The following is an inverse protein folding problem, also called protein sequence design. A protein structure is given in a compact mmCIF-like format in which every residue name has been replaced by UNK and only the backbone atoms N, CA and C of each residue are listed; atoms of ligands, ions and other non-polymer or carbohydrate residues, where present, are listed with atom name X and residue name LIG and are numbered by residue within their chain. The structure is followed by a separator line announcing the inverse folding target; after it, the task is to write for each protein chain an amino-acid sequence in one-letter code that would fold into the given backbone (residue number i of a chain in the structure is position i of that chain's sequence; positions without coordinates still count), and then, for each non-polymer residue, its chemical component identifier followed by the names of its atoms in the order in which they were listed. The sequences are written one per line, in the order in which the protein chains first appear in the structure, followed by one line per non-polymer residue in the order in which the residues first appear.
data_IF_075360500912
#
_entry.id   IF_075360500912
#
_cell.length_a   1.000
_cell.length_b   1.000
_cell.length_c   1.000
_cell.angle_alpha   90.00
_cell.angle_beta   90.00
_cell.angle_gamma   90.00
#
_symmetry.space_group_name_H-M   'P 1'
#
loop_
_entity.id
_entity.type
_entity.pdbx_description
1 polymer ?
#
# COMPACT_ATOMS: atom_id res chain seq x y z
N UNK A 1 13.85 12.19 -1.57
CA UNK A 1 13.56 11.30 -1.09
C UNK A 1 13.70 9.79 -1.49
N UNK A 2 13.30 8.23 -1.30
CA UNK A 2 12.70 7.72 -1.81
C UNK A 2 12.41 7.53 -3.13
N UNK A 3 12.76 7.21 -4.18
CA UNK A 3 12.07 6.73 -5.46
C UNK A 3 11.14 5.73 -5.34
N UNK A 4 9.74 5.92 -6.44
CA UNK A 4 8.89 5.48 -6.15
C UNK A 4 9.42 4.77 -7.71
N UNK A 5 9.16 3.28 -7.49
CA UNK A 5 9.66 2.68 -8.74
C UNK A 5 9.16 1.15 -8.98
N UNK A 6 7.08 1.07 -9.04
CA UNK A 6 6.20 0.47 -9.09
C UNK A 6 6.98 -1.18 -9.64
N UNK A 7 7.79 -0.76 -10.65
CA UNK A 7 7.93 -1.93 -12.31
C UNK A 7 9.75 -2.87 -11.17
N UNK A 8 10.15 -1.94 -9.87
CA UNK A 8 11.29 -2.60 -9.53
C UNK A 8 10.13 -4.19 -8.47
N UNK A 9 9.47 -4.14 -7.97
CA UNK A 9 8.95 -5.22 -7.48
C UNK A 9 8.75 -6.22 -8.45
N UNK A 10 8.81 -6.08 -9.73
CA UNK A 10 9.01 -6.67 -11.13
C UNK A 10 10.20 -7.90 -11.26
N UNK A 11 10.82 -6.74 -11.33
CA UNK A 11 12.16 -6.97 -11.42
C UNK A 11 12.76 -8.07 -10.46
N UNK A 12 12.33 -7.65 -8.77
CA UNK A 12 12.88 -8.39 -8.18
C UNK A 12 12.39 -9.76 -8.43
N UNK A 13 10.98 -10.06 -8.40
CA UNK A 13 10.45 -11.19 -8.60
C UNK A 13 10.74 -12.26 -9.61
N UNK A 14 11.46 -11.52 -10.60
CA UNK A 14 11.90 -12.30 -12.03
C UNK A 14 13.46 -12.98 -11.45
N UNK A 15 14.00 -12.12 -10.25
CA UNK A 15 15.41 -12.16 -10.14
C UNK A 15 14.82 -13.68 -8.65
N UNK A 16 13.96 -13.57 -7.89
CA UNK A 16 13.43 -14.52 -7.23
C UNK A 16 13.10 -15.78 -7.91
N UNK A 17 12.67 -15.69 -9.19
CA UNK A 17 12.29 -17.03 -10.21
C UNK A 17 13.55 -17.41 -10.87
N UNK A 18 14.47 -16.54 -10.87
CA UNK A 18 16.19 -17.36 -11.90
C UNK A 18 16.75 -17.72 -10.42
N UNK A 19 16.92 -17.15 -9.71
CA UNK A 19 18.04 -17.41 -8.58
C UNK A 19 17.36 -18.88 -7.38
N UNK A 20 16.63 -18.43 -7.26
CA UNK A 20 15.51 -19.52 -6.34
C UNK A 20 14.02 -19.80 -6.83
N UNK A 21 14.27 -20.74 -7.81
CA UNK A 21 12.82 -20.92 -8.43
C UNK A 21 11.76 -21.72 -8.04
N UNK A 22 12.56 -22.87 -6.72
CA UNK A 22 11.52 -23.17 -5.85
C UNK A 22 10.83 -22.55 -4.59
N UNK A 23 11.43 -21.66 -4.36
CA UNK A 23 10.87 -20.77 -3.14
C UNK A 23 10.05 -19.64 -3.34
N UNK A 24 9.01 -19.75 -2.59
CA UNK A 24 7.81 -18.91 -2.38
C UNK A 24 8.13 -18.35 -1.37
N UNK A 25 7.49 -16.48 -2.30
CA UNK A 25 7.85 -15.25 -0.74
C UNK A 25 6.84 -14.30 -1.57
N UNK A 26 6.60 -13.27 -0.40
CA UNK A 26 5.69 -12.43 0.13
C UNK A 26 6.65 -10.86 0.08
N UNK A 27 5.78 -10.13 -0.49
CA UNK A 27 6.42 -8.38 -0.03
C UNK A 27 5.51 -8.40 1.34
N UNK A 28 6.43 -8.12 2.21
CA UNK A 28 6.49 -7.94 3.43
C UNK A 28 6.10 -6.61 4.06
N UNK A 29 6.42 -5.34 3.46
CA UNK A 29 5.86 -4.25 3.52
C UNK A 29 6.32 -3.89 2.19
N UNK A 30 5.25 -2.63 1.79
CA UNK A 30 5.00 -1.41 0.18
C UNK A 30 4.56 -0.73 1.07
N UNK A 31 4.70 0.45 0.89
CA UNK A 31 3.93 1.77 1.23
C UNK A 31 4.57 3.01 0.72
N UNK A 32 3.96 4.37 1.29
CA UNK A 32 4.72 5.56 1.08
C UNK A 32 4.02 6.56 2.63
N UNK A 33 5.21 7.17 2.60
CA UNK A 33 4.78 8.29 3.86
C UNK A 33 4.64 9.58 2.68
N UNK A 34 3.41 10.47 3.07
CA UNK A 34 2.79 12.10 3.01
C UNK A 34 2.84 12.82 3.86
N UNK A 35 3.91 13.71 3.90
CA UNK A 35 3.30 15.04 4.31
C UNK A 35 2.44 16.08 4.03
N UNK A 36 1.78 16.74 5.22
CA UNK A 36 0.69 17.49 5.11
C UNK A 36 -0.46 16.98 4.04
N UNK A 37 -1.01 15.81 4.61
CA UNK A 37 -2.15 15.06 4.17
C UNK A 37 -3.18 15.76 4.45
N UNK A 38 -3.70 17.17 5.53
CA UNK A 38 -4.66 17.76 5.75
C UNK A 38 -5.12 18.29 4.25
N UNK A 39 -4.21 18.77 3.80
CA UNK A 39 -4.40 19.27 2.18
C UNK A 39 -4.90 18.70 1.34
N UNK A 40 -5.47 17.44 1.30
CA UNK A 40 -6.13 16.89 0.72
C UNK A 40 -7.53 16.37 1.19
N UNK A 41 -7.93 17.10 2.16
CA UNK A 41 -9.28 16.81 3.07
C UNK A 41 -10.29 17.56 2.13
N UNK A 42 -11.41 16.53 1.94
CA UNK A 42 -12.56 17.35 1.19
C UNK A 42 -13.70 17.89 1.98
N UNK A 43 -14.79 18.18 2.15
CA UNK A 43 -15.37 19.35 2.58
C UNK A 43 -16.46 18.19 3.38
N UNK A 44 -16.10 16.77 3.88
CA UNK A 44 -16.49 16.20 4.51
C UNK A 44 -15.89 15.73 5.55
N UNK A 45 -14.50 16.23 5.34
CA UNK A 45 -13.29 16.19 6.41
C UNK A 45 -12.50 14.82 5.71
N UNK A 46 -12.76 13.92 5.02
CA UNK A 46 -12.56 12.64 4.68
C UNK A 46 -10.73 13.52 4.16
N UNK A 47 -9.94 12.42 3.80
CA UNK A 47 -8.53 12.72 3.29
C UNK A 47 -8.87 11.50 1.86
N UNK A 48 -8.80 12.64 0.65
CA UNK A 48 -9.00 12.03 -0.71
C UNK A 48 -7.38 11.50 -0.83
N UNK A 49 -7.29 10.49 -0.40
CA UNK A 49 -5.96 9.99 -1.05
C UNK A 49 -5.40 9.21 -2.51
N UNK A 50 -6.06 9.92 -3.45
CA UNK A 50 -6.12 8.89 -4.57
C UNK A 50 -4.43 8.71 -5.23
N UNK A 51 -3.89 9.46 -4.59
CA UNK A 51 -1.99 8.92 -4.43
C UNK A 51 -1.48 7.85 -4.25
N UNK A 52 -2.21 7.21 -2.91
CA UNK A 52 -2.00 6.20 -2.39
C UNK A 52 -2.59 5.17 -2.89
N UNK A 53 -3.91 5.32 -3.91
CA UNK A 53 -4.65 4.00 -4.19
C UNK A 53 -3.52 3.92 -5.47
N UNK A 54 -3.55 5.20 -6.14
CA UNK A 54 -2.29 4.76 -7.58
C UNK A 54 -1.33 4.13 -7.76
N UNK A 55 -0.32 4.55 -6.55
CA UNK A 55 0.48 3.98 -5.86
C UNK A 55 0.81 2.19 -5.32
N UNK A 56 -0.67 1.86 -5.08
CA UNK A 56 -0.70 0.49 -4.34
C UNK A 56 -1.39 -0.01 -5.34
N UNK A 57 -1.98 0.53 -6.53
CA UNK A 57 -2.48 -0.52 -7.74
C UNK A 57 -1.43 -0.30 -8.40
N UNK A 58 -0.67 0.38 -9.20
CA UNK A 58 1.09 0.29 -10.09
C UNK A 58 1.32 -0.87 -9.54
N UNK A 59 1.59 -1.02 -8.15
CA UNK A 59 2.54 -2.10 -7.32
C UNK A 59 1.84 -3.20 -7.61
N UNK A 60 0.68 -3.36 -7.17
CA UNK A 60 -0.06 -4.46 -7.55
C UNK A 60 -0.28 -5.17 -8.72
N UNK A 61 -0.44 -4.34 -9.88
CA UNK A 61 -0.01 -4.91 -10.86
C UNK A 61 1.08 -5.46 -11.92
N UNK A 62 2.13 -4.92 -11.36
CA UNK A 62 3.48 -5.47 -11.46
C UNK A 62 3.68 -6.66 -10.75
N UNK A 63 3.15 -6.73 -9.18
CA UNK A 63 3.07 -8.11 -8.44
C UNK A 63 2.59 -9.31 -9.92
N UNK A 64 1.34 -8.76 -10.03
CA UNK A 64 0.29 -9.48 -10.97
C UNK A 64 1.20 -9.91 -12.09
N UNK A 65 1.67 -9.25 -12.69
CA UNK A 65 2.65 -9.54 -14.07
C UNK A 65 4.01 -10.04 -13.88
N UNK A 66 4.79 -10.40 -12.52
CA UNK A 66 5.51 -11.12 -12.52
C UNK A 66 5.12 -12.51 -11.53
N UNK A 67 3.71 -12.67 -11.41
CA UNK A 67 3.25 -13.97 -10.96
C UNK A 67 3.08 -15.05 -12.39
N UNK A 68 2.34 -13.77 -13.29
CA UNK A 68 2.20 -14.22 -14.49
C UNK A 68 3.29 -14.65 -15.46
N UNK A 69 4.56 -14.20 -15.50
CA UNK A 69 5.72 -14.67 -15.81
C UNK A 69 6.48 -15.37 -14.65
N UNK A 70 5.51 -16.22 -13.93
CA UNK A 70 5.88 -17.40 -13.11
C UNK A 70 6.86 -17.49 -11.58
N UNK A 71 6.95 -15.80 -11.29
CA UNK A 71 7.10 -15.55 -9.61
C UNK A 71 5.94 -16.18 -9.09
N UNK A 72 6.71 -16.90 -7.90
CA UNK A 72 6.14 -17.45 -6.88
C UNK A 72 5.69 -16.59 -5.83
N UNK A 73 4.81 -15.27 -5.86
CA UNK A 73 4.90 -14.25 -4.82
C UNK A 73 3.58 -14.82 -4.27
N UNK A 74 3.14 -15.13 -2.85
CA UNK A 74 2.09 -15.10 -2.35
C UNK A 74 1.32 -13.92 -2.16
N UNK A 75 1.86 -13.26 -1.97
CA UNK A 75 0.93 -11.99 -1.00
C UNK A 75 1.22 -11.49 -1.04
N UNK A 76 0.91 -9.20 -0.67
CA UNK A 76 1.05 -8.35 -0.81
C UNK A 76 0.76 -7.81 0.57
N UNK A 77 1.59 -7.22 1.31
CA UNK A 77 1.14 -6.10 2.81
C UNK A 77 1.73 -4.68 2.72
N UNK A 78 0.66 -3.88 2.35
CA UNK A 78 0.74 -2.90 2.32
C UNK A 78 1.06 -2.39 3.68
N UNK A 79 1.85 -1.26 3.85
CA UNK A 79 2.49 -0.43 5.15
C UNK A 79 1.98 1.05 5.17
N UNK A 80 1.05 1.19 5.93
CA UNK A 80 0.37 0.97 6.75
C UNK A 80 -1.04 1.13 6.86
N UNK A 81 -2.01 -0.12 7.55
CA UNK A 81 -3.60 0.37 7.66
C UNK A 81 -4.06 1.62 9.08
N UNK A 82 -2.46 1.82 9.41
CA UNK A 82 -3.18 3.29 10.34
C UNK A 82 -2.21 4.19 10.42
N UNK A 83 -2.24 5.03 10.57
CA UNK A 83 -0.89 6.49 10.50
C UNK A 83 -0.33 5.92 11.79
N UNK A 84 1.16 5.64 11.96
CA UNK A 84 2.04 4.98 12.70
C UNK A 84 3.52 6.13 12.84
N UNK A 85 3.79 5.64 13.95
CA UNK A 85 4.87 6.58 14.31
C UNK A 85 6.20 6.00 13.28
N UNK A 86 6.87 7.20 13.07
CA UNK A 86 8.21 6.67 12.39
C UNK A 86 9.54 7.35 12.63
N UNK A 87 10.61 6.15 13.20
CA UNK A 87 12.13 6.38 13.66
C UNK A 87 12.44 7.87 13.40
N UNK A 88 12.44 8.56 12.21
CA UNK A 88 13.21 9.46 11.64
C UNK A 88 12.16 10.28 11.66
N UNK A 89 11.04 10.56 11.37
CA UNK A 89 9.87 11.64 11.14
C UNK A 89 8.87 11.58 11.81
N UNK A 90 8.55 10.64 13.02
CA UNK A 90 7.60 11.02 14.10
C UNK A 90 6.36 10.36 13.33
N UNK A 91 5.24 11.42 13.46
CA UNK A 91 4.16 11.36 12.71
C UNK A 91 4.10 12.15 11.79
N UNK A 92 5.33 12.96 10.89
CA UNK A 92 5.40 13.85 10.12
C UNK A 92 4.33 13.15 8.75
N UNK A 93 5.42 12.13 8.80
CA UNK A 93 4.97 11.56 7.37
C UNK A 93 3.73 10.75 7.96
N UNK A 94 2.54 10.32 7.24
CA UNK A 94 1.43 9.61 7.29
C UNK A 94 1.97 8.90 5.92
N UNK A 95 1.61 7.45 7.24
CA UNK A 95 1.77 6.06 5.94
C UNK A 95 0.09 5.61 6.19
N UNK A 96 -1.00 5.70 6.68
CA UNK A 96 -1.91 4.56 7.10
C UNK A 96 -3.21 4.93 5.51
N UNK A 97 -3.77 4.15 5.51
CA UNK A 97 -5.25 4.10 4.62
C UNK A 97 -6.14 4.81 5.46
N UNK A 98 -5.85 4.86 7.25
CA UNK A 98 -6.67 5.08 7.74
C UNK A 98 -6.15 6.28 9.17
N UNK A 99 -6.15 6.88 8.99
CA UNK A 99 -5.89 8.48 9.94
C UNK A 99 -6.14 8.74 11.30
N UNK A 100 -5.45 8.84 11.63
CA UNK A 100 -5.29 9.14 13.78
C UNK A 100 -5.36 10.49 13.70
N UNK A 101 -5.90 11.30 14.49
CA UNK A 101 -6.26 12.72 14.93
C UNK A 101 -5.63 13.02 16.16
N UNK A 102 -4.07 13.34 15.94
CA UNK A 102 -3.19 13.72 16.51
C UNK A 102 -3.24 14.48 17.60
N UNK A 103 -4.08 15.51 17.14
CA UNK A 103 -4.55 16.80 17.82
C UNK A 103 -5.61 16.76 19.07
N UNK A 104 -6.62 15.89 18.55
CA UNK A 104 -7.80 15.72 19.27
C UNK A 104 -7.62 14.60 20.24
N UNK A 105 -8.20 13.24 20.44
CA UNK A 105 -9.42 12.23 21.15
C UNK A 105 -8.46 11.15 20.18
N UNK A 106 -7.67 11.22 19.14
CA UNK A 106 -7.28 9.68 18.81
C UNK A 106 -8.10 9.00 17.89
N UNK A 107 -9.46 9.64 17.51
CA UNK A 107 -10.26 9.27 16.82
C UNK A 107 -9.45 8.92 15.22
N UNK A 108 -9.85 7.30 14.83
CA UNK A 108 -9.43 7.04 13.34
C UNK A 108 -10.46 7.37 12.22
N UNK A 109 -10.36 7.81 11.63
CA UNK A 109 -11.14 7.67 10.55
C UNK A 109 -10.32 7.04 8.91
N UNK A 110 -11.80 6.89 8.26
CA UNK A 110 -10.66 6.29 6.88
C UNK A 110 -10.49 7.05 5.48
N UNK A 111 -9.03 6.87 5.67
CA UNK A 111 -9.05 7.96 4.13
C UNK A 111 -9.53 6.97 3.20
N UNK A 112 -9.80 7.82 1.95
CA UNK A 112 -10.19 7.46 0.35
C UNK A 112 -10.07 5.78 0.28
N UNK A 113 -8.78 5.64 0.73
CA UNK A 113 -7.53 4.50 0.31
C UNK A 113 -8.22 3.07 0.49
N UNK A 114 -8.82 3.29 1.76
CA UNK A 114 -9.09 2.54 2.99
C UNK A 114 -10.63 1.66 2.37
N UNK A 115 -11.10 2.70 1.68
CA UNK A 115 -12.68 2.29 0.99
C UNK A 115 -11.83 1.17 0.33
N UNK A 116 -10.96 2.09 -0.67
CA UNK A 116 -10.55 1.25 -2.47
C UNK A 116 -10.53 -0.16 -2.04
N UNK A 117 -8.95 0.02 -1.07
CA UNK A 117 -8.76 -1.90 -0.59
C UNK A 117 -9.65 -2.77 -0.25
N UNK A 118 -10.42 -2.10 0.72
CA UNK A 118 -11.93 -2.92 1.08
C UNK A 118 -12.42 -3.39 -0.11
N UNK A 119 -12.94 -2.88 -1.27
CA UNK A 119 -13.87 -3.27 -2.59
C UNK A 119 -12.68 -4.34 -3.31
N UNK A 120 -11.32 -4.21 -3.54
CA UNK A 120 -10.30 -4.94 -4.10
C UNK A 120 -10.47 -6.34 -3.32
N UNK A 121 -10.19 -6.38 -2.26
CA UNK A 121 -10.22 -6.90 -1.07
C UNK A 121 -11.44 -8.08 -1.22
N UNK A 122 -12.81 -7.50 -1.33
CA UNK A 122 -14.16 -8.10 -1.57
C UNK A 122 -14.19 -8.77 -2.86
N UNK A 123 -13.78 -7.51 -4.20
CA UNK A 123 -13.86 -8.30 -5.33
C UNK A 123 -12.96 -9.71 -5.88
N UNK A 124 -12.02 -9.99 -5.28
CA UNK A 124 -11.16 -10.99 -5.15
C UNK A 124 -12.01 -12.21 -4.28
N UNK A 125 -12.68 -11.99 -3.05
CA UNK A 125 -13.10 -13.34 -2.79
C UNK A 125 -14.26 -13.57 -3.46
N UNK A 126 -14.65 -13.02 -3.53
CA UNK A 126 -16.00 -13.27 -5.30
C UNK A 126 -15.72 -14.47 -6.36
N UNK A 127 -14.16 -13.98 -6.68
CA UNK A 127 -14.05 -14.89 -7.79
C UNK A 127 -13.22 -15.81 -7.00
N UNK A 128 -13.14 -16.47 -6.10
CA UNK A 128 -12.47 -18.08 -5.31
C UNK A 128 -13.50 -18.63 -5.01
N UNK A 129 -15.45 -17.86 -4.49
CA UNK A 129 -16.25 -18.67 -3.97
C UNK A 129 -17.18 -19.09 -4.81
#
# INVERSE_FOLDING_TARGET
GWEIYPKGIYDFGMKMKEEYPDLTFFISENGMGVEHEDRFRDKEGQIQDDYRIEFVKEHLEWILKAIQDGAKCMCYHYWGLIDNWSWNNAFKNRYGMVEVDLAGNYQRRWKKSAAWIQEVIRAREQEIS
#
